data_IF_899653307481
#
_entry.id   IF_899653307481
#
_cell.length_a   1.000
_cell.length_b   1.000
_cell.length_c   1.000
_cell.angle_alpha   90.00
_cell.angle_beta   90.00
_cell.angle_gamma   90.00
#
_symmetry.space_group_name_H-M   'P 1'
#
loop_
_entity.id
_entity.type
_entity.pdbx_description
1 polymer ?
#
# COMPACT_ATOMS: atom_id res chain seq x y z
N UNK A 1 -20.22 -41.25 28.48
CA UNK A 1 -19.24 -41.06 29.17
C UNK A 1 -18.42 -40.18 28.21
N UNK A 2 -17.83 -41.45 27.06
CA UNK A 2 -17.01 -41.26 25.92
C UNK A 2 -17.05 -39.96 24.81
N UNK A 3 -18.70 -39.93 24.44
CA UNK A 3 -18.66 -39.27 23.22
C UNK A 3 -18.70 -37.73 24.16
N UNK A 4 -19.09 -37.70 25.09
CA UNK A 4 -19.00 -36.17 25.47
C UNK A 4 -17.46 -35.52 26.29
N UNK A 5 -16.63 -36.49 26.54
CA UNK A 5 -15.01 -36.27 26.29
C UNK A 5 -14.46 -36.41 25.22
N UNK A 6 -15.18 -36.97 23.65
CA UNK A 6 -14.62 -36.82 22.55
C UNK A 6 -15.08 -35.45 22.13
N UNK A 7 -16.11 -34.85 22.70
CA UNK A 7 -17.00 -33.51 21.70
C UNK A 7 -16.01 -32.57 22.54
N UNK A 8 -15.65 -32.74 23.53
CA UNK A 8 -15.30 -30.87 24.81
C UNK A 8 -13.54 -31.47 23.85
N UNK A 9 -12.93 -32.40 23.53
CA UNK A 9 -11.24 -32.38 22.85
C UNK A 9 -11.70 -31.73 21.65
N UNK A 10 -12.60 -32.32 21.33
CA UNK A 10 -12.98 -31.46 19.73
C UNK A 10 -12.64 -29.90 19.67
N UNK A 11 -13.80 -29.59 20.68
CA UNK A 11 -13.95 -28.22 21.00
C UNK A 11 -12.47 -27.50 21.22
N UNK A 12 -12.05 -27.87 21.96
CA UNK A 12 -10.59 -27.72 22.87
C UNK A 12 -9.72 -27.40 22.16
N UNK A 13 -9.81 -28.35 20.70
CA UNK A 13 -8.56 -28.57 19.55
C UNK A 13 -9.02 -26.99 18.56
N UNK A 14 -10.58 -26.79 18.25
CA UNK A 14 -11.06 -26.05 18.01
C UNK A 14 -10.53 -24.46 18.68
N UNK A 15 -10.69 -24.21 19.28
CA UNK A 15 -10.87 -22.85 20.32
C UNK A 15 -8.92 -23.14 20.58
N UNK A 16 -8.36 -24.08 20.98
CA UNK A 16 -6.84 -23.80 20.34
C UNK A 16 -6.04 -23.24 19.65
N UNK A 17 -7.02 -23.77 18.27
CA UNK A 17 -6.66 -23.26 16.83
C UNK A 17 -7.03 -21.72 16.09
N UNK A 18 -8.04 -21.03 17.34
CA UNK A 18 -8.21 -19.79 17.31
C UNK A 18 -7.64 -18.83 17.41
N UNK A 19 -6.26 -18.94 17.89
CA UNK A 19 -5.37 -17.94 18.20
C UNK A 19 -3.96 -18.60 18.17
N UNK A 20 -3.81 -19.08 16.92
CA UNK A 20 -2.54 -19.49 16.32
C UNK A 20 -1.35 -17.83 16.39
N UNK A 21 -0.16 -17.68 17.15
CA UNK A 21 0.30 -17.22 17.22
C UNK A 21 1.39 -17.12 15.77
N UNK A 22 1.53 -15.64 15.50
CA UNK A 22 2.60 -15.83 14.28
C UNK A 22 4.00 -16.48 14.66
N UNK A 23 4.48 -17.05 13.15
CA UNK A 23 5.66 -18.06 13.51
C UNK A 23 6.66 -17.09 12.66
N UNK A 24 7.68 -17.16 13.39
CA UNK A 24 8.77 -16.16 12.77
C UNK A 24 10.05 -17.06 12.84
N UNK A 25 10.96 -17.07 11.51
CA UNK A 25 12.21 -18.40 11.10
C UNK A 25 12.80 -17.16 10.51
N UNK A 26 14.23 -17.11 11.34
CA UNK A 26 15.29 -16.42 11.08
C UNK A 26 15.88 -16.70 9.25
N UNK A 27 15.72 -16.02 8.10
CA UNK A 27 16.37 -15.99 6.95
C UNK A 27 17.63 -15.90 7.19
N UNK A 28 18.59 -16.60 6.63
CA UNK A 28 19.87 -16.66 6.36
C UNK A 28 20.42 -15.76 5.24
N UNK A 29 19.96 -15.97 3.71
CA UNK A 29 20.27 -15.35 2.65
C UNK A 29 19.00 -14.86 2.15
N UNK A 30 18.61 -13.16 1.96
CA UNK A 30 17.85 -12.68 1.19
C UNK A 30 18.35 -12.37 -0.34
N UNK A 31 17.51 -12.98 -1.08
CA UNK A 31 18.31 -12.33 -2.35
C UNK A 31 17.46 -11.52 -2.50
N UNK A 32 18.56 -10.04 -3.18
CA UNK A 32 17.71 -8.70 -3.03
C UNK A 32 16.20 -8.37 -3.97
N UNK A 33 15.44 -8.49 -3.41
CA UNK A 33 14.19 -8.08 -3.98
C UNK A 33 14.52 -6.87 -4.62
N UNK A 34 13.89 -6.54 -5.96
CA UNK A 34 14.07 -5.03 -6.32
C UNK A 34 12.48 -4.63 -5.44
N UNK A 35 13.54 -4.25 -4.71
CA UNK A 35 12.00 -3.04 -3.15
C UNK A 35 12.01 -1.70 -3.91
N UNK A 36 10.85 -1.24 -3.73
CA UNK A 36 10.43 0.20 -3.89
C UNK A 36 11.67 1.57 -4.09
N UNK A 37 12.45 2.04 -4.90
CA UNK A 37 13.57 2.95 -4.70
C UNK A 37 13.61 4.19 -3.93
N UNK A 38 12.22 4.44 -3.10
CA UNK A 38 12.16 5.19 -2.13
C UNK A 38 11.62 4.26 -1.01
N UNK A 39 11.62 3.56 -0.55
CA UNK A 39 11.57 2.75 0.87
C UNK A 39 12.20 1.35 0.46
N UNK A 40 13.78 1.25 0.21
CA UNK A 40 14.41 0.29 0.48
C UNK A 40 14.18 -0.46 1.42
N UNK A 41 14.19 -1.93 1.27
CA UNK A 41 14.10 -2.56 2.56
C UNK A 41 15.76 -3.87 2.64
N UNK A 42 16.18 -3.16 3.41
CA UNK A 42 17.91 -3.24 3.52
C UNK A 42 18.20 -3.73 4.97
N UNK A 43 18.86 -4.89 5.23
CA UNK A 43 19.45 -5.14 6.76
C UNK A 43 20.51 -4.34 6.44
N UNK A 44 20.50 -3.72 8.15
CA UNK A 44 21.74 -2.40 8.84
C UNK A 44 21.05 -1.06 8.08
N UNK A 45 19.87 -0.91 7.33
CA UNK A 45 19.41 0.39 7.11
C UNK A 45 19.24 0.93 8.58
N UNK A 46 19.22 2.58 8.65
CA UNK A 46 19.18 3.27 9.78
C UNK A 46 18.47 4.39 9.78
N UNK A 47 17.37 4.80 10.28
CA UNK A 47 16.70 6.22 10.22
C UNK A 47 17.02 6.80 11.37
N UNK A 48 17.20 7.37 11.72
CA UNK A 48 17.43 8.49 13.10
C UNK A 48 16.79 9.57 13.24
N UNK A 49 15.20 9.59 14.26
CA UNK A 49 14.23 10.39 13.81
C UNK A 49 14.06 11.53 15.28
N UNK A 50 14.20 12.67 14.99
CA UNK A 50 13.87 13.20 16.39
C UNK A 50 12.19 13.56 16.13
N UNK A 51 11.41 13.00 17.48
CA UNK A 51 10.13 13.50 17.52
C UNK A 51 10.17 14.86 18.41
N UNK A 52 9.51 16.01 17.93
CA UNK A 52 8.78 17.02 18.39
C UNK A 52 7.82 17.46 18.64
N UNK A 53 7.29 17.35 19.90
CA UNK A 53 5.82 17.86 20.27
C UNK A 53 6.33 19.04 21.02
N UNK A 54 5.39 20.21 21.20
CA UNK A 54 5.72 21.63 21.91
C UNK A 54 6.36 21.73 23.01
N UNK A 55 6.54 20.75 23.79
CA UNK A 55 7.31 20.65 24.89
C UNK A 55 8.58 19.74 25.47
N UNK A 56 8.42 18.86 24.57
CA UNK A 56 9.69 17.79 24.47
C UNK A 56 10.15 16.83 23.39
N UNK A 57 11.37 17.17 23.29
CA UNK A 57 11.88 16.20 21.99
C UNK A 57 12.37 14.83 22.30
N UNK A 58 12.35 14.40 21.57
CA UNK A 58 12.49 12.74 21.26
C UNK A 58 13.37 12.07 20.22
N UNK A 59 14.77 11.74 20.64
CA UNK A 59 14.86 10.93 19.29
C UNK A 59 15.24 9.75 19.18
N UNK A 60 14.73 9.27 18.21
CA UNK A 60 14.43 7.75 18.11
C UNK A 60 15.27 7.33 16.93
N UNK A 61 15.68 6.37 17.16
CA UNK A 61 16.76 5.09 15.91
C UNK A 61 16.13 4.09 15.87
N UNK A 62 15.23 3.88 14.11
CA UNK A 62 15.01 2.46 13.35
C UNK A 62 15.89 2.17 12.94
N UNK A 63 16.47 0.51 13.00
CA UNK A 63 17.23 -0.14 12.34
C UNK A 63 16.61 -1.52 11.77
N UNK A 64 16.68 -1.55 10.42
CA UNK A 64 16.62 -3.12 9.87
C UNK A 64 17.85 -3.74 10.22
N UNK A 65 17.26 -5.19 11.68
CA UNK A 65 18.08 -5.71 12.16
C UNK A 65 18.56 -7.50 11.65
N UNK A 66 16.94 -7.63 11.39
CA UNK A 66 17.25 -8.83 10.25
C UNK A 66 16.35 -8.97 9.45
N UNK A 67 15.96 -10.54 8.84
CA UNK A 67 14.23 -10.12 7.81
C UNK A 67 14.08 -12.49 8.47
N UNK A 68 12.96 -12.34 8.82
CA UNK A 68 12.31 -13.31 8.77
C UNK A 68 11.27 -13.88 7.86
N UNK A 69 11.19 -15.20 7.64
CA UNK A 69 9.93 -15.67 7.76
C UNK A 69 8.81 -15.39 8.44
N UNK A 70 7.81 -14.78 7.86
CA UNK A 70 6.59 -14.48 8.75
C UNK A 70 5.59 -15.36 8.27
N UNK A 71 4.34 -16.39 8.99
CA UNK A 71 3.65 -17.19 8.83
C UNK A 71 2.50 -16.80 9.67
N UNK A 72 1.46 -16.33 9.41
CA UNK A 72 0.58 -15.48 9.99
C UNK A 72 -0.64 -15.90 9.33
N UNK A 73 -1.88 -16.79 9.79
CA UNK A 73 -3.16 -16.97 9.09
C UNK A 73 -4.01 -16.19 9.16
N UNK A 74 -4.20 -14.60 10.33
CA UNK A 74 -4.80 -14.54 10.69
C UNK A 74 -4.75 -12.87 10.04
N UNK A 75 -3.31 -12.91 9.13
CA UNK A 75 -2.92 -11.67 8.19
C UNK A 75 -3.24 -12.36 6.74
N UNK A 76 -3.41 -13.75 6.47
CA UNK A 76 -2.87 -14.37 5.52
C UNK A 76 -1.33 -14.15 5.36
N UNK A 77 -0.58 -13.72 5.90
CA UNK A 77 0.86 -14.42 5.87
C UNK A 77 1.36 -15.72 5.75
N UNK A 78 1.72 -16.28 4.53
CA UNK A 78 2.15 -17.60 4.31
C UNK A 78 4.12 -17.04 3.87
N UNK A 79 5.05 -17.55 4.64
CA UNK A 79 6.16 -17.28 4.94
C UNK A 79 6.84 -16.19 4.33
N UNK A 80 5.87 -14.72 4.48
CA UNK A 80 6.55 -13.83 3.90
C UNK A 80 7.49 -13.23 4.48
N UNK A 81 8.18 -12.57 3.58
CA UNK A 81 9.75 -11.97 4.26
C UNK A 81 9.07 -11.04 5.30
N UNK A 82 10.15 -10.54 5.79
CA UNK A 82 9.64 -9.33 7.17
C UNK A 82 10.86 -9.02 7.17
N UNK A 83 10.72 -7.65 7.57
CA UNK A 83 12.27 -6.83 7.36
C UNK A 83 12.10 -6.53 8.87
N UNK A 84 12.74 -7.20 9.56
CA UNK A 84 12.78 -6.68 11.43
C UNK A 84 13.33 -5.37 12.23
N UNK A 85 12.29 -4.27 12.50
CA UNK A 85 12.75 -2.99 12.71
C UNK A 85 13.20 -2.92 14.23
N UNK A 86 14.41 -2.70 14.63
CA UNK A 86 13.95 -2.28 16.35
C UNK A 86 14.35 -0.59 16.56
N UNK A 87 13.47 -0.05 17.48
CA UNK A 87 13.26 1.15 18.05
C UNK A 87 13.67 1.10 19.39
N UNK A 88 14.77 2.23 19.13
CA UNK A 88 15.56 2.63 20.13
C UNK A 88 15.34 4.55 20.59
N UNK A 89 14.78 4.55 21.82
CA UNK A 89 15.49 3.81 22.73
C UNK A 89 13.94 2.97 23.22
N UNK A 90 12.57 2.93 23.23
CA UNK A 90 11.49 1.90 23.50
C UNK A 90 11.72 0.41 23.01
N UNK A 91 12.74 0.30 22.77
CA UNK A 91 13.05 -1.44 21.97
C UNK A 91 11.93 -1.78 21.73
N UNK A 92 10.72 -1.41 21.15
CA UNK A 92 9.91 -1.64 20.13
C UNK A 92 10.29 -2.00 19.03
N UNK A 93 9.51 -3.63 18.50
CA UNK A 93 9.69 -4.30 17.35
C UNK A 93 8.55 -4.51 16.48
N UNK A 94 8.86 -4.12 15.09
CA UNK A 94 7.99 -4.23 14.11
C UNK A 94 8.78 -4.75 13.20
N UNK A 95 8.08 -5.15 12.19
CA UNK A 95 8.61 -5.81 10.53
C UNK A 95 7.79 -4.40 9.35
N UNK A 96 8.57 -4.39 8.07
CA UNK A 96 8.26 -4.35 6.97
C UNK A 96 7.96 -5.35 6.28
N UNK A 97 7.15 -5.64 5.61
CA UNK A 97 6.95 -6.37 4.77
C UNK A 97 6.39 -5.85 3.05
N UNK A 98 6.23 -6.92 2.31
CA UNK A 98 5.55 -6.92 1.23
C UNK A 98 4.60 -7.69 1.04
N UNK A 99 2.99 -6.52 0.90
CA UNK A 99 1.74 -7.26 1.06
C UNK A 99 0.88 -6.54 0.05
N UNK A 100 0.27 -7.37 -1.03
CA UNK A 100 -0.63 -7.06 -1.62
C UNK A 100 -0.26 -5.93 -2.47
N UNK A 101 0.92 -5.29 -3.28
CA UNK A 101 1.76 -4.64 -4.14
C UNK A 101 1.78 -3.24 -3.11
N UNK A 102 2.05 -3.47 -1.88
CA UNK A 102 2.78 -2.07 -0.85
C UNK A 102 3.65 -2.80 0.21
N UNK A 103 4.39 -1.94 0.32
CA UNK A 103 5.29 -1.91 1.55
C UNK A 103 4.19 -1.62 2.81
N UNK A 104 4.35 -2.61 3.92
CA UNK A 104 3.70 -2.13 4.87
C UNK A 104 3.95 -2.39 6.01
N UNK A 105 3.90 -1.30 7.56
CA UNK A 105 4.28 -2.11 8.55
C UNK A 105 2.84 -3.17 8.99
N UNK A 106 3.87 -4.35 9.58
CA UNK A 106 3.08 -5.31 10.22
C UNK A 106 3.50 -5.52 11.48
N UNK A 107 3.10 -5.43 12.58
CA UNK A 107 3.03 -4.74 14.12
C UNK A 107 1.73 -5.48 15.08
N UNK A 108 2.86 -5.54 16.35
CA UNK A 108 1.64 -5.94 17.23
C UNK A 108 0.62 -5.22 18.05
N UNK A 109 -0.81 -5.05 18.00
CA UNK A 109 -1.23 -3.93 18.33
C UNK A 109 -1.12 -3.84 19.87
N UNK A 110 -2.09 -2.74 20.59
CA UNK A 110 -2.26 -2.87 22.23
C UNK A 110 -3.23 -3.91 22.39
N UNK A 111 -3.64 -4.74 21.62
CA UNK A 111 -4.80 -5.55 21.93
C UNK A 111 -4.50 -7.20 22.07
N UNK A 112 -2.90 -7.31 21.42
CA UNK A 112 -2.09 -8.42 21.62
C UNK A 112 -1.76 -9.05 20.27
N UNK A 113 -2.81 -8.42 19.11
CA UNK A 113 -2.95 -9.32 17.41
C UNK A 113 -2.55 -8.45 16.82
N UNK A 114 -0.93 -9.08 15.41
CA UNK A 114 -0.60 -8.59 14.60
C UNK A 114 -1.95 -7.82 13.81
N UNK A 115 -1.12 -6.31 13.18
CA UNK A 115 -1.81 -5.62 12.54
C UNK A 115 -1.05 -5.18 11.12
N UNK A 116 -1.50 -4.81 10.03
CA UNK A 116 -0.94 -4.80 8.62
C UNK A 116 -1.28 -2.95 8.22
N UNK A 117 -0.19 -2.64 7.93
CA UNK A 117 -0.76 -0.80 7.69
C UNK A 117 0.29 -0.48 6.53
N UNK A 118 -0.52 -0.28 5.59
CA UNK A 118 -0.24 0.25 4.08
C UNK A 118 0.89 1.13 4.44
N UNK A 119 2.22 1.45 3.99
CA UNK A 119 2.21 2.94 3.93
C UNK A 119 2.89 3.59 2.82
N UNK A 120 3.21 2.35 1.68
CA UNK A 120 4.15 2.80 -0.04
C UNK A 120 3.48 1.65 -1.00
N UNK A 121 2.86 1.60 -1.76
CA UNK A 121 2.76 1.22 -2.89
C UNK A 121 4.27 0.94 -3.39
N UNK A 122 4.41 -0.85 -3.85
CA UNK A 122 5.81 -0.73 -4.32
C UNK A 122 5.98 -0.28 -6.02
N UNK A 123 5.30 -0.13 -6.54
CA UNK A 123 5.03 1.19 -7.72
C UNK A 123 4.30 1.91 -7.66
N UNK A 124 5.17 3.22 -7.30
CA UNK A 124 4.64 4.49 -7.05
C UNK A 124 4.41 5.45 -8.02
N UNK A 125 3.53 5.89 -8.19
CA UNK A 125 3.10 6.83 -9.25
C UNK A 125 1.91 8.01 -8.83
N UNK A 126 1.63 9.22 -9.38
CA UNK A 126 0.90 10.75 -8.51
C UNK A 126 -0.36 10.23 -9.22
N UNK A 127 -1.03 9.31 -9.21
CA UNK A 127 -2.52 8.60 -9.38
C UNK A 127 -2.88 7.90 -8.22
N UNK A 128 -2.22 7.32 -7.21
CA UNK A 128 -2.30 6.35 -6.66
C UNK A 128 -2.84 7.48 -5.05
N UNK A 129 -3.82 6.70 -4.99
CA UNK A 129 -4.52 6.54 -3.42
C UNK A 129 -4.99 5.74 -2.74
N UNK A 130 -4.59 5.47 -1.29
CA UNK A 130 -4.93 4.16 -0.94
C UNK A 130 -5.72 3.85 0.59
N UNK A 131 -6.35 3.44 1.31
CA UNK A 131 -7.17 3.75 2.39
C UNK A 131 -6.43 2.30 3.68
N UNK A 132 -5.93 2.79 4.13
CA UNK A 132 -5.19 2.19 5.53
C UNK A 132 -5.44 2.76 6.98
N UNK A 133 -6.15 1.82 7.72
CA UNK A 133 -6.88 1.88 9.33
C UNK A 133 -7.61 3.23 9.27
N UNK A 134 -9.19 3.63 8.58
CA UNK A 134 -9.58 4.68 8.70
C UNK A 134 -8.76 6.48 8.61
N UNK A 135 -7.38 5.85 7.16
CA UNK A 135 -6.53 7.29 7.11
C UNK A 135 -6.21 6.70 5.70
N UNK A 136 -7.06 7.80 4.73
CA UNK A 136 -6.86 7.82 3.29
C UNK A 136 -5.74 8.64 2.84
N UNK A 137 -4.86 7.98 1.86
CA UNK A 137 -3.08 8.16 2.03
C UNK A 137 -2.93 8.52 0.42
N UNK A 138 -2.20 9.59 -0.16
CA UNK A 138 -2.01 9.95 -1.24
C UNK A 138 -0.79 10.44 -2.16
N UNK A 139 -0.13 10.36 -2.79
CA UNK A 139 0.88 10.72 -3.20
C UNK A 139 0.25 12.16 -3.92
N UNK A 140 1.13 13.44 -3.85
CA UNK A 140 1.12 14.21 -4.37
C UNK A 140 2.07 15.10 -5.18
N UNK A 141 2.81 14.21 -4.67
CA UNK A 141 4.00 14.63 -5.37
C UNK A 141 4.92 13.43 -5.97
N UNK A 142 5.42 13.47 -6.62
CA UNK A 142 6.70 12.43 -7.23
C UNK A 142 7.77 13.33 -8.57
N UNK A 143 9.56 12.69 -8.22
CA UNK A 143 10.42 13.24 -8.85
C UNK A 143 11.29 12.16 -8.80
N UNK A 144 12.38 11.99 -9.32
CA UNK A 144 13.29 10.71 -9.12
C UNK A 144 14.31 11.57 -7.96
N UNK A 145 14.28 11.95 -6.98
CA UNK A 145 14.72 12.11 -6.02
C UNK A 145 14.01 11.75 -4.76
N UNK A 146 12.69 12.03 -4.80
CA UNK A 146 11.62 11.62 -3.73
C UNK A 146 9.88 11.92 -4.12
N UNK A 147 9.69 11.38 -3.16
CA UNK A 147 8.09 10.93 -3.02
C UNK A 147 7.20 12.06 -2.22
N UNK A 148 6.04 12.75 -1.97
CA UNK A 148 5.44 13.01 -0.97
C UNK A 148 3.96 12.14 -1.17
N UNK A 149 3.84 11.74 -0.17
CA UNK A 149 2.42 11.23 0.37
C UNK A 149 1.56 12.15 1.37
N UNK A 150 0.83 12.67 1.47
CA UNK A 150 -0.27 13.17 1.99
C UNK A 150 -0.93 11.99 2.63
N UNK A 151 -1.75 12.10 4.03
CA UNK A 151 -2.99 11.49 4.89
C UNK A 151 -3.27 12.10 4.86
N UNK A 152 -5.01 11.84 5.29
CA UNK A 152 -6.03 12.64 6.08
C UNK A 152 -6.72 11.69 7.11
N UNK A 153 -7.14 11.68 8.30
CA UNK A 153 -7.99 10.84 8.48
C UNK A 153 -9.27 11.21 8.30
N UNK A 154 -9.76 9.68 8.18
CA UNK A 154 -11.26 10.23 7.98
C UNK A 154 -12.15 10.34 8.76
N UNK A 155 -11.88 10.41 9.85
CA UNK A 155 -12.33 10.75 11.40
C UNK A 155 -11.82 12.66 11.56
N UNK A 156 -11.40 13.16 10.42
CA UNK A 156 -10.85 14.65 10.53
C UNK A 156 -10.78 14.74 11.77
N UNK A 157 -9.71 14.19 12.28
CA UNK A 157 -9.14 14.52 13.40
C UNK A 157 -7.63 15.12 13.26
N UNK A 158 -7.35 14.33 12.17
CA UNK A 158 -5.43 14.36 11.76
C UNK A 158 -5.42 14.61 10.42
N UNK A 159 -4.43 15.42 9.76
CA UNK A 159 -3.64 15.38 8.89
C UNK A 159 -2.57 15.18 8.90
N UNK A 160 -1.35 15.02 7.72
CA UNK A 160 -0.41 15.24 7.42
C UNK A 160 0.61 15.14 6.09
N UNK A 161 1.83 14.91 5.72
CA UNK A 161 2.75 13.85 5.16
C UNK A 161 3.52 13.51 5.37
N UNK A 162 3.86 12.25 4.39
CA UNK A 162 5.39 11.64 4.97
C UNK A 162 6.32 12.23 3.31
N UNK A 163 7.76 12.37 3.34
CA UNK A 163 8.90 12.63 2.34
C UNK A 163 9.60 11.39 2.38
N UNK A 164 9.20 10.88 1.36
CA UNK A 164 10.73 9.68 0.91
C UNK A 164 11.56 9.78 0.29
N UNK A 165 12.32 9.72 0.32
CA UNK A 165 13.80 9.98 -0.52
C UNK A 165 14.30 8.83 -1.20
N UNK A 166 14.55 8.59 -2.66
CA UNK A 166 14.71 7.73 -3.02
C UNK A 166 16.63 7.77 -2.46
N UNK A 167 16.20 5.77 -2.36
CA UNK A 167 17.53 5.09 -1.79
C UNK A 167 17.68 5.61 -0.08
N UNK A 168 16.68 6.77 -0.15
CA UNK A 168 16.76 6.36 1.80
C UNK A 168 15.82 6.01 2.75
N UNK A 169 14.29 6.21 2.07
CA UNK A 169 13.26 5.81 2.63
C UNK A 169 12.56 6.94 3.06
N UNK A 170 11.60 6.85 4.40
CA UNK A 170 11.24 7.97 4.89
C UNK A 170 12.34 9.02 5.41
N UNK A 171 12.03 10.22 5.09
CA UNK A 171 13.15 10.90 5.77
C UNK A 171 12.47 12.24 6.64
N UNK A 172 10.95 12.50 6.03
CA UNK A 172 10.27 13.46 7.00
C UNK A 172 8.78 13.35 6.73
N UNK A 173 8.33 13.13 8.28
CA UNK A 173 6.88 13.14 8.86
C UNK A 173 6.43 13.64 9.33
N UNK A 174 5.26 14.74 8.63
CA UNK A 174 4.50 15.78 9.90
C UNK A 174 2.53 15.35 10.07
N UNK A 175 2.70 15.60 11.34
CA UNK A 175 1.26 15.52 11.30
C UNK A 175 0.94 16.76 11.97
N UNK A 176 -0.72 16.74 11.54
CA UNK A 176 -1.57 18.30 12.12
C UNK A 176 -2.74 17.27 12.75
N UNK A 177 -3.48 18.01 14.13
CA UNK A 177 -4.58 17.85 14.42
C UNK A 177 -5.30 18.73 14.01
N UNK A 178 -6.70 18.42 13.39
CA UNK A 178 -7.44 19.63 12.69
C UNK A 178 -8.22 20.00 13.60
N UNK A 179 -8.69 19.49 14.93
CA UNK A 179 -10.04 19.80 15.95
C UNK A 179 -9.32 20.76 16.88
N UNK A 180 -8.01 20.94 16.57
CA UNK A 180 -7.61 22.92 17.01
C UNK A 180 -7.77 24.08 16.38
N UNK A 181 -8.87 24.84 17.06
CA UNK A 181 -9.00 26.25 16.25
C UNK A 181 -7.69 26.98 15.91
N UNK A 182 -6.70 26.48 15.96
CA UNK A 182 -4.90 27.12 15.36
C UNK A 182 -4.98 26.00 14.56
N UNK A 183 -4.96 26.09 13.56
CA UNK A 183 -4.39 25.08 12.19
C UNK A 183 -2.93 25.16 12.60
N UNK A 184 -2.09 25.57 13.50
CA UNK A 184 -0.76 25.68 13.40
C UNK A 184 -0.07 25.11 15.36
N UNK A 185 -0.87 24.20 15.36
CA UNK A 185 -0.49 23.27 16.56
C UNK A 185 0.05 22.26 15.64
N UNK A 186 1.58 21.74 15.94
CA UNK A 186 2.25 20.65 15.59
C UNK A 186 1.62 20.07 16.43
N UNK A 187 1.57 18.49 15.99
CA UNK A 187 1.45 17.61 16.96
C UNK A 187 2.90 16.52 17.05
N UNK A 188 3.14 16.43 15.64
CA UNK A 188 4.74 15.38 15.93
C UNK A 188 5.33 15.99 14.48
N UNK A 189 6.67 16.71 14.42
CA UNK A 189 7.55 16.52 13.50
C UNK A 189 8.84 15.87 13.41
N UNK A 190 8.69 14.51 12.98
CA UNK A 190 9.75 13.59 12.33
C UNK A 190 10.91 14.67 11.57
N UNK A 191 11.79 14.51 11.32
CA UNK A 191 13.32 14.68 11.10
C UNK A 191 14.22 13.81 10.93
N UNK A 192 14.88 13.61 9.70
CA UNK A 192 15.85 12.06 9.65
C UNK A 192 17.14 13.50 10.06
N UNK A 193 18.10 12.49 10.91
CA UNK A 193 19.20 13.32 11.43
C UNK A 193 20.77 12.89 10.46
N UNK A 194 20.44 11.88 10.42
CA UNK A 194 22.01 11.26 9.70
C UNK A 194 21.78 9.59 8.87
N UNK A 195 22.55 9.55 7.92
CA UNK A 195 22.08 8.04 7.55
C UNK A 195 24.13 7.81 7.31
N UNK A 196 24.16 6.71 8.71
CA UNK A 196 25.64 5.91 8.94
C UNK A 196 25.23 4.21 8.25
N UNK A 197 25.65 4.55 6.51
CA UNK A 197 25.83 3.36 5.63
C UNK A 197 27.03 2.33 5.83
N UNK A 198 27.39 1.58 6.97
CA UNK A 198 27.95 0.57 6.65
C UNK A 198 27.26 -0.54 5.91
N UNK A 199 27.60 -0.44 4.45
CA UNK A 199 26.84 -1.40 3.64
C UNK A 199 27.81 -2.80 3.80
N UNK A 200 27.38 -3.38 4.58
CA UNK A 200 28.06 -4.72 4.65
C UNK A 200 27.55 -5.60 3.46
N UNK A 201 28.24 -5.13 1.84
CA UNK A 201 28.63 -5.95 0.94
C UNK A 201 29.53 -7.16 1.35
N UNK A 202 28.87 -8.35 2.14
CA UNK A 202 29.23 -9.54 1.89
C UNK A 202 29.57 -10.25 0.81
N UNK A 203 31.14 -9.84 -0.38
CA UNK A 203 31.54 -10.71 -0.97
C UNK A 203 32.31 -11.85 -0.83
N UNK A 204 31.64 -12.81 -0.34
CA UNK A 204 32.44 -13.97 -0.60
C UNK A 204 33.36 -14.60 -1.46
N UNK A 205 34.07 -13.75 -1.32
CA UNK A 205 35.34 -14.07 -2.19
C UNK A 205 35.67 -15.93 -1.89
N UNK A 206 35.24 -16.29 -2.98
CA UNK A 206 36.18 -18.17 -3.17
C UNK A 206 37.18 -18.04 -3.50
N UNK A 207 38.08 -18.34 -2.70
CA UNK A 207 39.86 -18.68 -2.88
C UNK A 207 39.54 -19.69 -3.50
N UNK A 208 39.06 -19.67 -4.44
CA UNK A 208 39.47 -20.99 -5.67
C UNK A 208 41.00 -21.51 -5.15
N UNK A 209 41.38 -22.16 -4.57
CA UNK A 209 42.33 -22.91 -4.77
C UNK A 209 42.68 -23.62 -6.31
N UNK A 210 43.48 -22.73 -7.01
CA UNK A 210 43.12 -23.71 -8.50
C UNK A 210 45.04 -24.49 -7.93
N UNK A 211 45.01 -25.85 -7.80
CA UNK A 211 46.13 -26.97 -8.17
C UNK A 211 46.52 -26.45 -9.37
N UNK A 212 47.18 -26.60 -10.07
CA UNK A 212 47.91 -26.70 -11.03
C UNK A 212 49.00 -28.06 -11.40
N UNK A 213 48.35 -28.87 -11.84
CA UNK A 213 49.10 -29.73 -12.02
C UNK A 213 49.36 -29.85 -14.15
N UNK A 214 50.45 -29.95 -14.45
CA UNK A 214 50.97 -29.57 -16.14
C UNK A 214 50.78 -30.77 -16.88
N UNK A 215 50.45 -30.38 -17.63
CA UNK A 215 50.63 -31.62 -19.37
C UNK A 215 50.16 -32.63 -19.37
N UNK A 216 49.52 -32.93 -20.54
CA UNK A 216 50.69 -33.83 -21.98
C UNK A 216 49.43 -33.72 -23.26
N UNK A 217 49.85 -32.86 -24.18
CA UNK A 217 49.50 -32.72 -25.58
C UNK A 217 49.51 -33.85 -26.42
N UNK A 218 47.98 -34.43 -27.28
CA UNK A 218 48.35 -35.54 -28.38
C UNK A 218 47.31 -34.65 -29.20
N UNK A 219 47.76 -34.27 -30.48
CA UNK A 219 46.74 -34.00 -31.59
C UNK A 219 45.70 -35.07 -32.65
N UNK A 220 44.73 -34.80 -32.86
CA UNK A 220 44.31 -34.77 -34.14
C UNK A 220 42.89 -35.04 -34.29
N UNK A 221 42.73 -34.13 -35.71
CA UNK A 221 41.41 -33.82 -36.20
C UNK A 221 40.08 -34.12 -36.63
N UNK A 222 38.82 -33.79 -36.97
CA UNK A 222 37.76 -34.06 -37.01
C UNK A 222 36.78 -35.28 -37.28
N UNK A 223 35.70 -35.30 -36.68
CA UNK A 223 34.40 -36.48 -37.42
C UNK A 223 33.10 -35.71 -36.90
N UNK A 224 32.27 -35.32 -37.74
CA UNK A 224 31.23 -35.35 -37.91
C UNK A 224 30.03 -36.50 -37.22
N UNK A 225 29.16 -36.53 -36.61
CA UNK A 225 27.74 -37.36 -36.48
C UNK A 225 26.76 -36.28 -35.65
N UNK A 226 25.91 -36.92 -36.96
CA UNK A 226 24.17 -35.96 -37.04
C UNK A 226 23.26 -36.94 -35.89
N UNK A 227 22.74 -36.59 -35.36
CA UNK A 227 21.33 -37.20 -34.33
C UNK A 227 20.29 -35.96 -35.02
N UNK A 228 19.36 -36.56 -35.88
CA UNK A 228 17.62 -36.26 -35.52
C UNK A 228 16.91 -36.71 -34.31
N UNK A 229 15.84 -36.02 -34.05
CA UNK A 229 14.79 -36.78 -33.10
C UNK A 229 13.73 -35.49 -33.03
N UNK A 230 12.63 -36.46 -33.84
CA UNK A 230 11.18 -36.18 -34.12
C UNK A 230 10.92 -35.20 -33.14
N UNK A 231 9.96 -34.52 -33.99
CA UNK A 231 8.67 -33.99 -32.65
C UNK A 231 7.52 -34.81 -32.82
N UNK A 232 6.14 -34.32 -32.38
CA UNK A 232 5.68 -33.45 -31.55
C UNK A 232 4.29 -34.10 -30.28
N UNK A 233 4.35 -33.39 -29.14
CA UNK A 233 2.83 -32.83 -28.71
C UNK A 233 2.38 -34.31 -27.93
N UNK A 234 2.45 -33.98 -26.52
CA UNK A 234 0.92 -34.28 -25.47
C UNK A 234 0.33 -33.32 -24.45
N UNK A 235 -0.82 -32.99 -24.08
CA UNK A 235 -1.40 -32.42 -23.89
C UNK A 235 -1.38 -31.47 -22.47
N UNK A 236 -1.10 -30.83 -21.90
CA UNK A 236 -1.45 -30.37 -20.54
C UNK A 236 -2.88 -30.16 -20.27
N UNK A 237 -3.27 -30.62 -19.20
CA UNK A 237 -5.17 -30.85 -18.66
C UNK A 237 -5.51 -29.15 -18.13
N UNK A 238 -5.90 -28.41 -18.21
CA UNK A 238 -6.61 -27.27 -17.92
C UNK A 238 -7.98 -27.57 -16.69
N UNK A 239 -7.90 -26.42 -15.98
CA UNK A 239 -8.78 -25.52 -15.06
C UNK A 239 -9.10 -25.96 -13.69
N UNK A 240 -9.60 -24.92 -12.69
CA UNK A 240 -10.38 -23.50 -13.45
C UNK A 240 -9.46 -22.70 -12.93
N UNK A 241 -9.62 -21.39 -13.99
CA UNK A 241 -9.52 -19.99 -13.81
C UNK A 241 -11.06 -19.38 -13.27
N UNK A 242 -11.08 -18.62 -12.07
CA UNK A 242 -12.08 -17.67 -11.34
C UNK A 242 -11.75 -16.40 -12.50
N UNK A 243 -13.64 -16.49 -13.25
CA UNK A 243 -13.74 -15.22 -13.82
C UNK A 243 -13.76 -14.18 -12.97
N UNK A 244 -12.95 -12.73 -13.22
CA UNK A 244 -13.36 -11.46 -12.84
C UNK A 244 -14.42 -11.42 -12.87
N UNK A 245 -15.41 -10.60 -12.44
CA UNK A 245 -16.96 -10.05 -12.72
C UNK A 245 -16.65 -9.14 -13.74
N UNK A 246 -16.99 -8.99 -14.98
CA UNK A 246 -16.97 -7.81 -15.84
C UNK A 246 -18.18 -6.94 -15.10
N UNK A 247 -17.39 -5.29 -15.33
CA UNK A 247 -18.89 -4.21 -14.74
C UNK A 247 -18.83 -3.94 -15.73
N UNK A 248 -19.93 -3.97 -16.43
CA UNK A 248 -20.21 -3.35 -17.82
C UNK A 248 -19.58 -1.88 -17.46
N UNK A 249 -19.09 -0.97 -18.91
CA UNK A 249 -18.97 -0.05 -19.00
C UNK A 249 -20.24 0.54 -19.97
N UNK A 250 -21.07 1.09 -19.20
CA UNK A 250 -22.04 2.36 -19.59
C UNK A 250 -21.56 3.07 -20.11
N UNK A 251 -21.64 3.32 -21.90
CA UNK A 251 -20.96 4.07 -22.87
C UNK A 251 -21.50 5.82 -22.90
N UNK A 252 -22.85 5.94 -22.64
CA UNK A 252 -23.60 7.40 -22.92
C UNK A 252 -23.54 8.40 -21.10
N UNK A 253 -22.05 9.01 -20.94
CA UNK A 253 -22.21 9.96 -20.05
C UNK A 253 -22.56 10.97 -20.62
N UNK A 254 -24.12 11.81 -19.94
CA UNK A 254 -23.94 13.19 -20.23
C UNK A 254 -22.95 14.07 -19.98
N UNK A 255 -22.06 14.39 -21.15
CA UNK A 255 -21.74 15.73 -20.51
C UNK A 255 -22.50 17.27 -20.72
N UNK A 256 -22.00 18.10 -19.89
CA UNK A 256 -23.00 19.49 -20.39
C UNK A 256 -21.75 21.08 -19.93
N UNK A 257 -21.73 21.34 -21.07
CA UNK A 257 -20.76 23.14 -20.71
C UNK A 257 -22.03 24.26 -19.79
N UNK A 258 -23.00 24.02 -20.19
CA UNK A 258 -24.03 24.85 -19.36
C UNK A 258 -24.76 23.78 -18.49
N UNK A 259 -25.14 24.56 -17.37
CA UNK A 259 -26.00 23.94 -16.42
C UNK A 259 -27.15 24.60 -16.30
N UNK A 260 -28.62 23.73 -16.03
CA UNK A 260 -29.87 25.06 -15.96
C UNK A 260 -30.40 25.18 -14.99
N UNK A 261 -30.28 26.51 -14.78
CA UNK A 261 -30.67 27.40 -13.13
C UNK A 261 -31.72 27.24 -12.38
N UNK A 262 -32.50 26.11 -13.16
CA UNK A 262 -33.87 25.71 -12.66
C UNK A 262 -33.77 24.93 -11.62
N UNK A 263 -32.54 23.84 -11.40
CA UNK A 263 -32.18 22.72 -11.16
C UNK A 263 -31.61 22.87 -9.80
N UNK A 264 -31.41 22.37 -9.13
CA UNK A 264 -30.81 21.39 -7.86
C UNK A 264 -29.40 20.65 -8.14
N UNK A 265 -28.36 20.54 -7.76
CA UNK A 265 -27.55 19.27 -8.05
C UNK A 265 -26.68 19.07 -6.51
N UNK A 266 -26.48 17.99 -6.87
CA UNK A 266 -25.63 17.74 -5.54
C UNK A 266 -24.23 17.33 -6.20
N UNK A 267 -23.13 18.07 -6.18
CA UNK A 267 -22.21 17.33 -6.22
C UNK A 267 -21.34 16.47 -5.50
N UNK A 268 -20.83 15.24 -6.27
CA UNK A 268 -20.06 14.28 -6.04
C UNK A 268 -18.84 14.28 -6.09
N UNK A 269 -17.95 15.27 -6.82
CA UNK A 269 -16.92 15.21 -6.76
C UNK A 269 -16.67 16.38 -7.79
N UNK A 270 -14.77 16.87 -7.83
CA UNK A 270 -14.39 17.80 -8.65
C UNK A 270 -13.08 17.05 -8.80
N UNK A 271 -12.98 17.46 -10.38
CA UNK A 271 -11.96 16.43 -10.73
C UNK A 271 -11.09 17.20 -12.13
N UNK A 272 -9.95 17.02 -12.29
CA UNK A 272 -8.83 18.00 -12.75
C UNK A 272 -8.76 17.13 -14.07
N UNK A 273 -9.15 15.79 -14.34
CA UNK A 273 -8.86 15.18 -15.16
C UNK A 273 -10.44 14.57 -15.47
N UNK A 274 -10.63 14.91 -16.70
CA UNK A 274 -12.06 14.56 -17.33
C UNK A 274 -12.36 13.04 -17.23
N UNK A 275 -11.19 11.95 -17.51
CA UNK A 275 -11.87 10.62 -17.72
C UNK A 275 -12.29 10.15 -15.81
N UNK A 276 -11.48 10.83 -14.66
CA UNK A 276 -11.80 10.88 -13.67
C UNK A 276 -13.19 10.89 -12.87
N UNK A 277 -13.82 12.32 -14.10
CA UNK A 277 -15.26 12.37 -13.70
C UNK A 277 -16.39 11.40 -14.40
N UNK A 278 -15.74 11.41 -15.58
CA UNK A 278 -16.35 10.18 -16.24
C UNK A 278 -16.53 8.83 -15.71
N UNK A 279 -15.59 7.90 -14.80
CA UNK A 279 -15.57 6.98 -13.88
C UNK A 279 -16.79 7.14 -13.06
N UNK A 280 -16.33 8.04 -12.56
CA UNK A 280 -17.00 8.51 -11.03
C UNK A 280 -18.65 8.74 -11.44
N UNK A 281 -18.74 9.22 -12.89
CA UNK A 281 -20.27 9.72 -13.02
C UNK A 281 -20.86 8.13 -13.99
N UNK A 282 -20.25 7.28 -14.13
CA UNK A 282 -20.78 6.04 -14.77
C UNK A 282 -21.04 5.02 -13.74
N UNK A 283 -20.64 5.34 -12.68
CA UNK A 283 -20.27 4.44 -11.25
C UNK A 283 -21.83 5.09 -10.73
N UNK A 284 -22.07 6.36 -10.21
CA UNK A 284 -23.37 6.90 -10.15
C UNK A 284 -24.74 6.55 -11.00
N UNK A 285 -24.15 6.71 -12.22
CA UNK A 285 -25.52 6.19 -13.18
C UNK A 285 -25.87 4.49 -13.22
N UNK A 286 -24.99 3.61 -13.30
CA UNK A 286 -25.27 2.15 -12.63
C UNK A 286 -25.96 2.11 -11.60
N UNK A 287 -25.58 3.00 -10.58
CA UNK A 287 -26.66 3.05 -9.53
C UNK A 287 -27.84 3.98 -9.42
N UNK A 288 -28.23 3.91 -10.80
CA UNK A 288 -29.54 4.64 -10.50
C UNK A 288 -29.61 6.18 -10.74
N UNK A 289 -28.83 6.55 -10.08
CA UNK A 289 -28.61 8.37 -9.98
C UNK A 289 -28.59 8.77 -11.78
N UNK A 290 -29.29 10.32 -11.83
CA UNK A 290 -29.21 11.15 -13.14
C UNK A 290 -27.74 11.73 -12.91
N UNK A 291 -26.78 10.70 -13.13
CA UNK A 291 -25.52 11.83 -12.86
C UNK A 291 -25.44 12.42 -14.53
N UNK A 292 -24.28 13.40 -14.45
CA UNK A 292 -23.96 14.18 -15.21
C UNK A 292 -22.48 14.94 -14.84
N UNK A 293 -21.59 15.19 -16.04
CA UNK A 293 -20.16 15.62 -15.85
C UNK A 293 -20.65 17.19 -16.33
N UNK A 294 -19.68 18.18 -16.09
CA UNK A 294 -19.73 19.68 -15.96
C UNK A 294 -18.35 19.74 -15.72
N UNK A 295 -18.37 20.38 -16.95
CA UNK A 295 -16.67 21.43 -17.02
C UNK A 295 -16.94 22.73 -16.48
N UNK A 296 -16.30 23.21 -15.37
CA UNK A 296 -16.96 24.10 -14.93
C UNK A 296 -15.39 25.70 -14.96
N UNK A 297 -15.96 26.78 -15.08
CA UNK A 297 -14.72 27.87 -15.56
C UNK A 297 -13.36 27.77 -14.60
N UNK A 298 -13.06 26.87 -13.68
CA UNK A 298 -11.84 26.73 -13.29
C UNK A 298 -11.77 25.42 -13.74
N UNK A 299 -11.81 25.39 -15.09
CA UNK A 299 -10.70 24.35 -15.60
C UNK A 299 -11.14 22.51 -15.01
N UNK A 300 -12.30 22.63 -13.77
CA UNK A 300 -12.67 21.41 -13.31
C UNK A 300 -13.94 20.41 -13.87
N UNK A 301 -13.41 19.37 -13.90
CA UNK A 301 -14.15 18.57 -14.35
C UNK A 301 -15.65 17.64 -12.78
N UNK A 302 -16.29 18.74 -12.37
CA UNK A 302 -17.72 18.30 -12.01
C UNK A 302 -18.62 17.25 -12.18
N UNK A 303 -18.86 16.41 -10.66
CA UNK A 303 -19.44 15.59 -11.29
C UNK A 303 -20.72 15.55 -10.53
N UNK A 304 -22.14 15.82 -10.91
CA UNK A 304 -23.32 16.36 -10.77
C UNK A 304 -24.34 15.67 -10.82
N UNK A 305 -25.23 15.51 -10.00
CA UNK A 305 -27.13 14.64 -9.94
C UNK A 305 -28.04 15.70 -9.96
N UNK A 306 -28.24 15.25 -11.33
CA UNK A 306 -29.76 16.42 -12.14
C UNK A 306 -30.71 15.72 -10.59
N UNK A 307 -31.34 16.88 -9.92
CA UNK A 307 -32.42 16.95 -8.69
C UNK A 307 -33.70 16.22 -9.14
N UNK A 308 -33.52 14.63 -8.30
CA UNK A 308 -34.53 14.24 -7.75
C UNK A 308 -35.49 14.45 -7.16
N UNK A 309 -37.00 13.92 -7.14
CA UNK A 309 -37.90 13.92 -5.51
C UNK A 309 -37.12 13.65 -4.45
N UNK A 310 -37.05 14.53 -3.52
CA UNK A 310 -36.28 14.13 -2.17
C UNK A 310 -35.07 14.41 -2.20
N UNK A 311 -34.71 15.83 -2.30
CA UNK A 311 -33.12 15.75 -1.88
C UNK A 311 -32.43 15.66 -0.92
N UNK A 312 -32.83 16.00 0.12
CA UNK A 312 -32.22 15.92 1.44
C UNK A 312 -31.85 14.56 1.81
N UNK A 313 -32.72 13.69 1.53
CA UNK A 313 -32.25 11.78 1.46
C UNK A 313 -31.43 11.52 0.19
N UNK A 314 -31.51 11.76 -0.92
CA UNK A 314 -30.58 11.85 -1.81
C UNK A 314 -28.95 12.26 -1.61
N UNK A 315 -28.67 13.53 -1.00
CA UNK A 315 -27.48 13.52 -0.96
C UNK A 315 -26.82 13.21 0.52
N UNK A 316 -27.60 12.66 1.41
CA UNK A 316 -27.40 11.99 2.73
C UNK A 316 -27.02 10.41 1.98
N UNK A 317 -27.57 9.70 1.17
CA UNK A 317 -27.00 8.57 0.64
C UNK A 317 -26.14 9.01 -0.43
N UNK A 318 -25.60 9.89 -1.41
CA UNK A 318 -24.72 10.25 -2.19
C UNK A 318 -23.51 10.38 -0.94
N UNK A 319 -23.93 10.88 0.36
CA UNK A 319 -22.18 11.01 1.33
C UNK A 319 -21.90 9.58 1.54
N UNK A 320 -23.06 9.16 2.17
CA UNK A 320 -23.13 7.27 3.13
C UNK A 320 -22.32 6.27 1.92
N UNK A 321 -22.35 6.71 0.39
CA UNK A 321 -22.86 6.10 -0.59
C UNK A 321 -21.77 5.80 -1.61
N UNK A 322 -21.04 7.34 -2.07
CA UNK A 322 -20.37 8.03 -2.48
C UNK A 322 -19.52 8.17 -2.66
N UNK A 323 -19.51 9.45 -1.76
CA UNK A 323 -18.87 10.46 -1.10
C UNK A 323 -19.08 11.21 -0.22
N UNK A 324 -18.21 11.29 0.89
CA UNK A 324 -18.87 11.81 2.16
C UNK A 324 -18.67 13.37 2.22
N UNK A 325 -17.69 14.30 1.20
CA UNK A 325 -17.76 15.64 1.42
C UNK A 325 -18.80 16.17 -0.05
N UNK A 326 -19.83 15.14 -0.51
CA UNK A 326 -20.55 15.72 -1.43
C UNK A 326 -21.29 16.63 -0.75
N UNK A 327 -22.12 17.86 -1.52
CA UNK A 327 -22.61 18.52 -0.76
C UNK A 327 -23.72 19.47 -2.03
N UNK A 328 -25.04 20.10 -1.41
CA UNK A 328 -25.69 20.44 -2.59
C UNK A 328 -25.39 22.00 -2.81
N UNK A 329 -25.04 21.75 -4.13
CA UNK A 329 -24.98 23.25 -5.51
C UNK A 329 -26.08 23.90 -5.33
N UNK A 330 -26.38 24.67 -5.04
CA UNK A 330 -27.64 25.72 -5.91
C UNK A 330 -26.48 26.88 -6.72
N UNK A 331 -26.49 27.43 -7.61
CA UNK A 331 -26.71 28.64 -8.47
C UNK A 331 -27.32 29.79 -8.09
N UNK A 332 -26.35 30.40 -7.60
CA UNK A 332 -27.30 31.47 -7.09
C UNK A 332 -27.43 32.43 -8.72
N UNK A 333 -28.47 33.18 -8.68
CA UNK A 333 -28.63 33.83 -10.50
C UNK A 333 -27.21 34.70 -10.56
#
# INVERSE_FOLDING_TARGET
MVQKIITLLTLLFIAGSLFAEPKFDTINEIKSDETNPYFPLVIGQKWVYSVKTKNTETITNWVISAAESITDSENNLNAVVGYKVNVQPTNEVFYFINFEGFICKYEKSETGNYVIKRLLPESANTDYNWISNDTTFIITEMNDTEIRVEYISNTDLFSGYNIFKKNIGPNEMYIYEIASADKNDFLYKLTESNIDREVQTTTKTVTETVKTTEVVTVEKEPVTETITIEKPIEKPIEKPKETPKQIKTITNVKELSVLNTNYYYIQAGSFVIKNNALRVCSDLLARGYQAIVYEDADSLYKVLIEGQTDMELNHRRVKEEINAGAFIKKRLK
#
